data_IF_577698325036
#
_entry.id   IF_577698325036
#
_cell.length_a   1.000
_cell.length_b   1.000
_cell.length_c   1.000
_cell.angle_alpha   90.00
_cell.angle_beta   90.00
_cell.angle_gamma   90.00
#
_symmetry.space_group_name_H-M   'P 1'
#
loop_
_entity.id
_entity.type
_entity.pdbx_description
1 polymer ?
#
# COMPACT_ATOMS: atom_id res chain seq x y z
N UNK A 1 -2.38 -9.73 19.96
CA UNK A 1 -3.17 -10.40 18.98
C UNK A 1 -2.38 -11.52 18.73
N UNK A 2 -3.53 -12.94 18.63
CA UNK A 2 -2.72 -14.18 18.33
C UNK A 2 -2.66 -14.29 16.84
N UNK A 3 -1.53 -14.81 15.79
CA UNK A 3 -1.51 -15.01 14.85
C UNK A 3 -1.04 -13.97 13.91
N UNK A 4 -0.57 -12.59 14.86
CA UNK A 4 0.13 -11.57 14.01
C UNK A 4 1.67 -11.90 14.59
N UNK A 5 2.54 -11.91 13.76
CA UNK A 5 3.58 -12.32 13.25
C UNK A 5 4.42 -11.56 11.86
N UNK A 6 5.44 -11.66 12.16
CA UNK A 6 6.34 -10.89 10.72
C UNK A 6 6.10 -12.22 9.71
N UNK A 7 5.82 -11.75 8.31
CA UNK A 7 5.56 -12.74 7.47
C UNK A 7 3.98 -12.43 7.17
N UNK A 8 3.21 -12.73 8.05
CA UNK A 8 2.01 -12.44 8.02
C UNK A 8 1.34 -12.01 6.64
N UNK A 9 0.44 -12.30 5.66
CA UNK A 9 -0.19 -11.56 4.59
C UNK A 9 -1.62 -11.06 5.54
N UNK A 10 -1.87 -10.03 5.68
CA UNK A 10 -3.23 -9.21 5.99
C UNK A 10 -3.79 -8.44 4.28
N UNK A 11 -4.65 -7.65 4.50
CA UNK A 11 -5.10 -6.65 3.79
C UNK A 11 -5.09 -4.79 4.57
N UNK A 12 -4.51 -4.65 3.92
CA UNK A 12 -4.88 -2.66 3.97
C UNK A 12 -5.52 -2.32 2.90
N UNK A 13 -6.26 -1.49 3.66
CA UNK A 13 -7.18 -0.30 3.43
C UNK A 13 -6.86 0.78 2.80
N UNK A 14 -6.44 1.04 1.59
CA UNK A 14 -6.18 2.49 1.10
C UNK A 14 -6.53 3.42 1.33
N UNK A 15 -6.15 4.52 1.96
CA UNK A 15 -6.36 5.92 2.29
C UNK A 15 -6.23 6.80 1.00
N UNK A 16 -6.89 7.83 1.33
CA UNK A 16 -6.78 8.98 0.35
C UNK A 16 -5.23 9.33 -0.40
N UNK A 17 -4.38 9.93 0.94
CA UNK A 17 -3.24 10.45 0.47
C UNK A 17 -2.21 9.11 -0.03
N UNK A 18 -2.75 7.72 0.23
CA UNK A 18 -1.92 6.85 -0.29
C UNK A 18 -2.53 6.96 -1.62
N UNK A 19 -3.74 6.71 -2.18
CA UNK A 19 -3.61 6.47 -3.53
C UNK A 19 -3.35 7.62 -4.52
N UNK A 20 -3.47 8.94 -3.93
CA UNK A 20 -2.65 9.96 -4.62
C UNK A 20 -1.38 10.18 -4.60
N UNK A 21 -0.25 9.22 -3.31
CA UNK A 21 0.90 9.21 -3.48
C UNK A 21 1.18 8.22 -4.58
N UNK A 22 0.44 6.86 -4.67
CA UNK A 22 1.01 5.93 -5.32
C UNK A 22 0.38 6.26 -6.92
N UNK A 23 -0.41 6.76 -7.52
CA UNK A 23 -1.15 7.37 -8.32
C UNK A 23 0.04 8.25 -9.28
N UNK A 24 0.41 9.03 -8.17
CA UNK A 24 1.54 10.09 -9.07
C UNK A 24 2.74 9.13 -9.30
N UNK A 25 3.35 8.06 -8.83
CA UNK A 25 4.23 7.38 -8.93
C UNK A 25 4.37 6.78 -10.04
N UNK A 26 2.65 6.61 -10.95
CA UNK A 26 2.45 5.22 -11.92
C UNK A 26 2.78 6.22 -13.22
N UNK A 27 3.95 5.40 -14.45
CA UNK A 27 4.43 5.86 -15.66
C UNK A 27 2.50 6.40 -16.73
N UNK A 28 1.78 6.11 -16.11
CA UNK A 28 0.83 6.05 -16.78
C UNK A 28 -0.60 7.20 -16.56
N UNK A 29 0.37 7.84 -15.07
CA UNK A 29 -0.54 9.16 -14.47
C UNK A 29 0.08 10.63 -15.25
N UNK A 30 -0.93 11.40 -15.06
CA UNK A 30 -0.62 12.89 -15.93
C UNK A 30 0.69 13.02 -15.59
N UNK A 31 1.20 13.36 -14.25
CA UNK A 31 2.15 14.41 -13.79
C UNK A 31 3.33 13.49 -14.64
N UNK A 32 3.42 12.27 -14.37
CA UNK A 32 4.82 11.24 -15.19
C UNK A 32 4.74 11.60 -16.61
N UNK A 33 3.31 11.62 -17.33
CA UNK A 33 3.66 11.45 -18.82
C UNK A 33 4.07 12.84 -18.51
N UNK A 34 3.52 14.10 -18.65
CA UNK A 34 4.29 15.25 -18.54
C UNK A 34 5.98 15.23 -18.33
N UNK A 35 5.97 15.25 -17.21
CA UNK A 35 7.67 15.14 -16.78
C UNK A 35 8.53 14.33 -18.07
N UNK A 36 7.86 13.21 -18.63
CA UNK A 36 8.79 12.56 -19.26
C UNK A 36 8.93 12.98 -20.85
N UNK A 37 7.98 13.93 -21.18
CA UNK A 37 7.16 14.62 -22.37
C UNK A 37 8.80 16.25 -22.59
N UNK A 38 8.97 16.43 -21.15
CA UNK A 38 9.64 17.38 -20.80
C UNK A 38 11.32 16.89 -20.63
N UNK A 39 11.59 15.85 -20.81
CA UNK A 39 13.05 15.28 -20.90
C UNK A 39 13.40 15.04 -19.14
N UNK A 40 12.21 15.37 -18.20
CA UNK A 40 12.45 15.40 -16.81
C UNK A 40 12.76 14.12 -16.29
N UNK A 41 12.72 12.93 -16.53
CA UNK A 41 13.02 11.14 -16.34
C UNK A 41 14.18 11.54 -16.09
N UNK A 42 14.54 11.62 -14.76
CA UNK A 42 16.13 10.37 -14.67
C UNK A 42 16.25 9.56 -15.21
N UNK A 43 17.29 9.30 -16.00
CA UNK A 43 17.89 7.44 -16.67
C UNK A 43 18.46 6.71 -15.07
N UNK A 44 17.65 6.08 -14.79
CA UNK A 44 17.79 5.23 -13.49
C UNK A 44 17.01 5.30 -13.08
N UNK A 45 16.13 5.87 -12.84
CA UNK A 45 14.39 5.98 -11.92
C UNK A 45 13.73 4.94 -12.79
N UNK A 46 13.25 4.10 -11.49
CA UNK A 46 12.39 2.82 -11.87
C UNK A 46 10.88 3.39 -12.18
N UNK A 47 10.41 3.00 -13.33
CA UNK A 47 9.00 3.21 -13.70
C UNK A 47 8.14 2.51 -12.84
N UNK A 48 7.15 3.29 -12.02
CA UNK A 48 6.00 2.37 -11.49
C UNK A 48 4.75 2.10 -12.41
N UNK A 49 4.78 1.28 -12.96
CA UNK A 49 3.34 0.70 -13.76
C UNK A 49 2.23 0.04 -13.31
N UNK A 50 1.07 -0.03 -13.17
CA UNK A 50 0.32 -0.84 -12.62
C UNK A 50 -0.94 0.43 -12.67
N UNK A 51 -2.35 -0.66 -12.28
CA UNK A 51 -3.36 0.21 -12.48
C UNK A 51 -3.80 1.31 -11.24
N UNK A 52 -4.11 2.24 -11.92
CA UNK A 52 -4.61 3.62 -10.98
C UNK A 52 -5.15 3.01 -9.26
N UNK A 53 -5.44 3.39 -8.04
CA UNK A 53 -5.81 2.83 -7.07
C UNK A 53 -6.37 4.02 -6.45
N UNK A 54 -7.65 3.50 -5.71
CA UNK A 54 -8.63 4.94 -5.18
C UNK A 54 -9.09 4.20 -3.70
N UNK A 55 -9.11 5.65 -2.57
CA UNK A 55 -9.05 5.04 -1.81
C UNK A 55 -10.29 4.09 -1.29
N UNK A 56 -10.56 3.45 -0.31
CA UNK A 56 -10.80 2.14 0.21
C UNK A 56 -10.82 0.54 -0.71
N UNK A 57 -10.07 1.06 -1.57
CA UNK A 57 -9.27 -0.46 -2.43
C UNK A 57 -8.18 -1.45 -1.03
N UNK A 58 -8.82 -2.46 -1.07
CA UNK A 58 -7.77 -3.04 -0.25
C UNK A 58 -6.24 -3.92 -1.11
N UNK A 59 -5.36 -4.04 -0.53
CA UNK A 59 -4.33 -4.99 -1.24
C UNK A 59 -3.90 -5.83 -0.16
N UNK A 60 -3.08 -6.58 -0.47
CA UNK A 60 -2.35 -7.80 0.36
C UNK A 60 -1.42 -6.62 0.96
N UNK A 61 -0.97 -7.02 2.24
CA UNK A 61 0.23 -6.41 2.70
C UNK A 61 0.80 -7.23 3.62
N UNK A 62 2.31 -7.41 3.38
CA UNK A 62 3.21 -8.52 4.21
C UNK A 62 3.80 -7.76 5.64
N UNK A 63 3.45 -8.31 6.38
CA UNK A 63 3.80 -7.89 8.18
C UNK A 63 5.26 -7.63 8.26
N UNK A 64 6.08 -6.46 8.23
CA UNK A 64 7.47 -6.63 8.01
C UNK A 64 8.16 -6.45 9.60
N UNK A 65 6.85 -5.63 10.46
CA UNK A 65 7.35 -5.23 11.82
C UNK A 65 6.11 -5.19 12.86
N UNK A 66 6.18 -5.98 13.72
CA UNK A 66 5.06 -5.33 14.71
C UNK A 66 5.77 -4.69 15.71
N UNK A 67 4.60 -3.38 15.73
CA UNK A 67 5.25 -2.67 16.66
C UNK A 67 4.58 -2.40 18.05
N UNK A 68 3.13 -3.38 17.87
CA UNK A 68 2.10 -3.05 19.21
C UNK A 68 1.14 -4.46 19.40
N UNK A 69 1.48 -5.85 19.82
CA UNK A 69 1.00 -6.80 19.23
C UNK A 69 -0.06 -6.99 19.92
N UNK A 70 -0.56 -6.69 21.23
CA UNK A 70 -1.78 -6.33 21.40
C UNK A 70 -3.04 -5.39 21.02
N UNK A 71 -2.16 -4.67 20.54
CA UNK A 71 -3.40 -3.44 19.70
C UNK A 71 -3.23 -3.65 18.20
N UNK A 72 -2.26 -4.52 17.51
CA UNK A 72 -1.85 -5.03 16.29
C UNK A 72 -1.55 -4.08 15.65
N UNK A 73 -0.75 -2.95 15.83
CA UNK A 73 -0.14 -2.12 15.26
C UNK A 73 1.37 -2.83 14.59
N UNK A 74 1.62 -2.98 13.18
CA UNK A 74 2.50 -3.11 12.48
C UNK A 74 3.11 -2.12 11.47
N UNK A 75 4.12 -2.69 10.60
CA UNK A 75 4.65 -1.80 9.43
C UNK A 75 4.63 -3.43 8.24
N UNK A 76 4.37 -2.29 7.36
CA UNK A 76 4.38 -3.52 6.38
C UNK A 76 4.91 -3.01 4.74
N UNK A 77 4.73 -3.83 3.93
CA UNK A 77 4.52 -3.73 2.58
C UNK A 77 3.55 -4.12 1.87
N UNK A 78 2.90 -3.14 1.05
CA UNK A 78 1.65 -3.00 0.58
C UNK A 78 1.97 -3.88 -0.89
N UNK A 79 1.20 -4.94 -1.69
CA UNK A 79 1.17 -5.07 -3.00
C UNK A 79 0.48 -4.94 -3.58
N UNK A 80 1.06 -3.42 -5.02
CA UNK A 80 -0.14 -3.02 -5.67
C UNK A 80 -0.47 -3.83 -7.01
N UNK A 81 -1.80 -3.68 -7.63
CA UNK A 81 -2.23 -4.04 -8.53
C UNK A 81 -0.94 -3.37 -9.57
N UNK A 82 0.24 -4.46 -9.87
CA UNK A 82 1.05 -3.23 -10.62
C UNK A 82 2.87 -3.91 -10.08
N UNK A 83 3.90 -3.56 -10.77
CA UNK A 83 4.91 -3.98 -10.63
C UNK A 83 5.35 -3.31 -9.39
N UNK A 84 5.06 -2.83 -8.58
CA UNK A 84 5.52 -1.79 -6.90
C UNK A 84 4.98 -2.30 -6.05
N UNK A 85 5.86 -1.94 -4.94
CA UNK A 85 5.14 -2.30 -3.91
C UNK A 85 5.31 -0.83 -2.69
N UNK A 86 4.49 -0.68 -1.63
CA UNK A 86 4.14 0.36 -0.89
C UNK A 86 4.61 0.53 0.37
N UNK A 87 5.51 0.99 1.07
CA UNK A 87 5.54 0.74 2.30
C UNK A 87 4.35 1.63 3.46
N UNK A 88 3.91 1.25 4.33
CA UNK A 88 3.47 1.64 5.59
C UNK A 88 3.82 1.71 6.49
N UNK A 89 3.52 2.65 7.31
CA UNK A 89 4.30 2.89 9.13
C UNK A 89 3.03 2.83 9.88
N UNK A 90 3.56 2.40 11.03
CA UNK A 90 2.21 2.33 12.42
C UNK A 90 0.58 2.21 12.14
N UNK A 91 0.16 1.09 11.04
CA UNK A 91 -0.92 0.68 10.92
C UNK A 91 -1.57 -0.51 11.94
N UNK A 92 -2.71 0.06 12.07
CA UNK A 92 -3.36 -0.52 13.37
C UNK A 92 -4.56 -1.18 12.78
N UNK A 93 -4.93 -2.37 13.69
CA UNK A 93 -5.71 -3.25 13.24
C UNK A 93 -7.44 -2.60 12.98
N UNK A 94 -8.53 -2.98 12.26
CA UNK A 94 -9.66 -2.80 12.08
C UNK A 94 -10.29 -3.94 11.82
N UNK A 95 -10.89 -4.64 12.63
CA UNK A 95 -11.38 -6.35 11.98
C UNK A 95 -12.86 -6.17 11.97
N UNK A 96 -13.78 -4.90 12.21
CA UNK A 96 -15.44 -5.20 11.92
C UNK A 96 -15.40 -4.33 11.02
N UNK A 97 -15.16 -3.18 10.08
CA UNK A 97 -15.16 -2.78 8.81
C UNK A 97 -13.77 -2.40 8.47
N UNK A 98 -13.17 -2.74 6.98
CA UNK A 98 -12.47 -1.87 6.22
C UNK A 98 -12.41 -0.61 6.30
N UNK A 99 -11.65 0.10 7.07
CA UNK A 99 -11.52 1.55 7.42
C UNK A 99 -10.03 2.02 6.47
N UNK A 100 -10.47 2.89 5.91
CA UNK A 100 -8.98 3.94 5.48
C UNK A 100 -7.76 3.63 6.03
N UNK A 101 -6.67 3.00 6.10
CA UNK A 101 -5.81 3.33 7.11
C UNK A 101 -5.70 2.15 7.70
N UNK A 102 -6.26 1.17 7.71
CA UNK A 102 -6.27 0.09 9.12
C UNK A 102 -6.16 -1.36 8.13
N UNK A 103 -5.72 -2.17 8.95
CA UNK A 103 -5.43 -3.68 8.15
C UNK A 103 -6.39 -4.15 8.78
N UNK A 104 -6.80 -5.55 8.18
CA UNK A 104 -7.52 -7.00 9.01
C UNK A 104 -7.27 -7.92 8.04
N UNK A 105 -7.50 -9.08 9.02
CA UNK A 105 -7.41 -10.52 8.37
C UNK A 105 -7.92 -10.88 7.06
N UNK A 106 -7.47 -11.83 6.26
CA UNK A 106 -7.87 -11.82 5.26
C UNK A 106 -8.97 -13.32 5.84
N UNK A 107 -10.09 -12.99 4.95
CA UNK A 107 -11.14 -13.61 4.73
C UNK A 107 -11.03 -15.31 4.24
N UNK A 108 -11.48 -16.04 5.11
CA UNK A 108 -11.16 -17.57 4.85
C UNK A 108 -12.53 -17.77 3.71
N UNK A 109 -12.29 -17.91 2.89
CA UNK A 109 -13.28 -18.77 1.53
C UNK A 109 -13.94 -19.61 1.78
#
# INVERSE_FOLDING_TARGET
MEGLTVGRIVHFVIREWDANRINRRRTNSESIKERMAHNEWNLGAQAHIGTSVEEGEEYPMIIVKVLDKERGVVRGQVFLDGNDVYWVEAIYSHQDEPLPGSWHWVERE
#
